data_IF_095000206802
#
_entry.id   IF_095000206802
#
_cell.length_a   1.000
_cell.length_b   1.000
_cell.length_c   1.000
_cell.angle_alpha   90.00
_cell.angle_beta   90.00
_cell.angle_gamma   90.00
#
_symmetry.space_group_name_H-M   'P 1'
#
loop_
_entity.id
_entity.type
_entity.pdbx_description
1 polymer ?
#
# COMPACT_ATOMS: atom_id res chain seq x y z
N UNK A 1 -8.02 10.10 -17.05
CA UNK A 1 -6.73 9.26 -17.25
C UNK A 1 -5.93 9.22 -15.76
N UNK A 2 -4.99 8.87 -15.90
CA UNK A 2 -4.07 8.54 -14.45
C UNK A 2 -3.74 9.91 -13.47
N UNK A 3 -4.10 11.08 -14.23
CA UNK A 3 -3.89 12.41 -13.69
C UNK A 3 -5.24 12.51 -12.69
N UNK A 4 -6.45 12.50 -13.22
CA UNK A 4 -7.41 12.50 -12.97
C UNK A 4 -7.81 11.78 -11.53
N UNK A 5 -7.69 10.19 -11.78
CA UNK A 5 -7.37 9.11 -10.79
C UNK A 5 -6.62 9.70 -10.00
N UNK A 6 -5.11 10.16 -9.47
CA UNK A 6 -4.40 10.21 -8.67
C UNK A 6 -4.87 11.96 -7.69
N UNK A 7 -5.49 13.13 -9.03
CA UNK A 7 -6.21 13.92 -7.77
C UNK A 7 -7.43 13.31 -6.78
N UNK A 8 -7.98 13.15 -7.27
CA UNK A 8 -9.49 11.96 -6.79
C UNK A 8 -9.03 11.17 -5.55
N UNK A 9 -7.95 10.49 -5.99
CA UNK A 9 -7.36 10.09 -5.07
C UNK A 9 -6.65 10.72 -3.71
N UNK A 10 -6.14 11.35 -4.19
CA UNK A 10 -5.98 12.68 -2.74
C UNK A 10 -6.68 13.55 -2.29
N UNK A 11 -7.52 13.51 -2.74
CA UNK A 11 -9.14 14.35 -2.27
C UNK A 11 -9.70 13.32 -1.19
N UNK A 12 -9.78 12.24 -1.92
CA UNK A 12 -10.52 11.29 -0.81
C UNK A 12 -9.88 10.56 0.50
N UNK A 13 -8.20 10.77 0.64
CA UNK A 13 -7.57 10.32 1.45
C UNK A 13 -8.08 11.80 2.47
N UNK A 14 -7.86 12.87 1.89
CA UNK A 14 -8.31 13.97 2.80
C UNK A 14 -9.70 13.72 3.69
N UNK A 15 -10.57 13.57 2.88
CA UNK A 15 -12.12 13.66 3.13
C UNK A 15 -12.00 12.54 4.23
N UNK A 16 -11.51 10.93 3.88
CA UNK A 16 -12.25 10.39 4.82
C UNK A 16 -11.26 10.31 6.08
N UNK A 17 -10.03 11.09 6.33
CA UNK A 17 -9.12 10.97 7.30
C UNK A 17 -10.12 11.74 8.57
N UNK A 18 -10.09 10.69 9.69
CA UNK A 18 -10.63 11.42 11.07
C UNK A 18 -9.78 10.21 11.55
N UNK A 19 -9.92 10.88 13.52
CA UNK A 19 -9.79 9.65 14.51
C UNK A 19 -10.67 8.51 14.39
N UNK A 20 -10.02 7.26 15.11
CA UNK A 20 -10.89 6.64 14.71
C UNK A 20 -11.10 5.55 13.43
N UNK A 21 -10.63 5.92 12.57
CA UNK A 21 -10.75 5.59 10.99
C UNK A 21 -9.80 4.98 10.73
N UNK A 22 -10.02 3.21 9.79
CA UNK A 22 -8.43 2.49 9.49
C UNK A 22 -9.08 2.77 8.17
N UNK A 23 -7.95 3.28 7.31
CA UNK A 23 -8.02 3.39 6.20
C UNK A 23 -6.73 2.18 4.81
N UNK A 24 -7.25 1.97 4.19
CA UNK A 24 -6.59 1.00 3.15
C UNK A 24 -6.18 1.63 2.10
N UNK A 25 -4.68 2.21 2.06
CA UNK A 25 -4.90 2.74 0.75
C UNK A 25 -4.28 2.13 -0.91
N UNK A 26 -4.59 2.66 -1.79
CA UNK A 26 -4.16 2.22 -2.68
C UNK A 26 -2.62 2.69 -3.09
N UNK A 27 -1.80 1.41 -3.18
CA UNK A 27 -0.71 1.09 -3.41
C UNK A 27 0.23 2.68 -4.29
N UNK A 28 -0.39 3.37 -5.18
CA UNK A 28 0.05 4.61 -5.84
C UNK A 28 -0.30 5.96 -4.54
N UNK A 29 -1.34 5.58 -4.05
CA UNK A 29 -1.10 6.67 -2.61
C UNK A 29 0.25 7.73 -2.21
N UNK A 30 1.29 6.92 -2.05
CA UNK A 30 2.62 7.38 -1.98
C UNK A 30 3.42 8.39 -3.07
N UNK A 31 3.08 7.91 -4.07
CA UNK A 31 3.55 8.80 -5.15
C UNK A 31 3.48 9.87 -5.51
N UNK A 32 2.58 11.16 -4.62
CA UNK A 32 2.52 12.63 -4.12
C UNK A 32 3.39 12.73 -2.80
N UNK A 33 3.97 13.57 -3.19
CA UNK A 33 4.94 13.84 -1.94
C UNK A 33 3.90 14.53 -0.47
N UNK A 34 2.77 15.81 -1.23
CA UNK A 34 1.63 15.79 -0.48
C UNK A 34 1.13 14.89 0.35
N UNK A 35 0.81 13.56 -0.22
CA UNK A 35 0.00 12.84 0.37
C UNK A 35 0.92 12.21 1.47
N UNK A 36 2.21 11.66 1.18
CA UNK A 36 3.40 10.98 2.17
C UNK A 36 3.12 12.24 3.17
N UNK A 37 3.43 13.41 3.07
CA UNK A 37 3.12 14.12 4.26
C UNK A 37 1.91 14.41 5.42
N UNK A 38 0.99 14.17 4.27
CA UNK A 38 -0.38 14.14 4.96
C UNK A 38 -0.56 12.72 6.17
N UNK A 39 -0.06 11.63 5.43
CA UNK A 39 -0.34 10.76 6.44
C UNK A 39 0.31 10.89 7.58
N UNK A 40 1.51 10.94 7.01
CA UNK A 40 2.60 11.60 8.47
C UNK A 40 2.44 11.71 9.54
N UNK A 41 1.85 13.19 8.97
CA UNK A 41 1.13 14.54 10.13
C UNK A 41 -0.16 13.92 10.83
N UNK A 42 -0.67 13.03 9.95
CA UNK A 42 -2.07 12.88 10.93
C UNK A 42 -2.74 11.41 11.14
N UNK A 43 -1.63 10.18 11.22
CA UNK A 43 -1.92 9.46 11.69
C UNK A 43 -0.72 8.10 11.57
N UNK A 44 -0.96 7.06 11.93
CA UNK A 44 -0.25 5.88 12.09
C UNK A 44 -0.37 5.14 10.91
N UNK A 45 1.31 5.19 9.48
CA UNK A 45 0.81 4.64 8.55
C UNK A 45 2.03 3.61 8.80
N UNK A 46 1.24 2.05 8.45
CA UNK A 46 1.56 0.84 8.50
C UNK A 46 1.93 0.63 7.24
N UNK A 47 3.27 0.22 6.65
CA UNK A 47 3.70 -0.13 5.97
C UNK A 47 3.25 -2.56 5.54
N UNK A 48 2.62 -2.36 4.79
CA UNK A 48 2.55 -4.13 5.06
C UNK A 48 3.62 -4.59 4.00
N UNK A 49 4.78 -5.32 4.43
CA UNK A 49 5.95 -5.39 3.52
C UNK A 49 6.25 -6.65 3.32
N UNK A 50 6.20 -7.46 1.42
CA UNK A 50 6.75 -8.68 1.50
C UNK A 50 7.44 -8.81 0.32
N UNK A 51 8.24 -9.46 0.31
CA UNK A 51 9.05 -9.87 -1.11
C UNK A 51 8.25 -10.20 -2.29
N UNK A 52 9.40 -9.37 -3.29
CA UNK A 52 7.98 -9.18 -4.73
C UNK A 52 7.23 -11.11 -4.99
N UNK A 53 8.27 -11.42 -5.03
CA UNK A 53 7.90 -13.38 -5.43
C UNK A 53 6.36 -13.72 -4.36
N UNK A 54 6.59 -13.48 -3.37
CA UNK A 54 5.46 -13.20 -2.65
C UNK A 54 4.16 -12.65 -2.87
N UNK A 55 4.55 -11.63 -3.10
CA UNK A 55 3.36 -10.70 -3.66
C UNK A 55 2.96 -11.14 -5.04
N UNK A 56 3.68 -11.41 -5.56
CA UNK A 56 3.50 -12.18 -7.09
C UNK A 56 2.55 -13.54 -6.98
N UNK A 57 3.24 -14.57 -6.61
CA UNK A 57 2.62 -15.46 -5.87
C UNK A 57 0.58 -15.42 -5.66
N UNK A 58 0.51 -14.40 -4.72
CA UNK A 58 -0.55 -14.12 -4.23
C UNK A 58 -1.56 -13.45 -5.12
N UNK A 59 -0.95 -12.57 -6.08
CA UNK A 59 -1.85 -11.71 -6.97
C UNK A 59 -1.84 -13.10 -8.28
N UNK A 60 -0.95 -14.27 -8.48
CA UNK A 60 -1.74 -15.02 -9.39
C UNK A 60 -2.21 -16.26 -8.73
N UNK A 61 -2.53 -16.37 -7.47
CA UNK A 61 -3.67 -17.16 -6.64
C UNK A 61 -4.73 -16.36 -6.64
N UNK A 62 -5.06 -15.34 -6.78
CA UNK A 62 -6.22 -14.58 -6.87
C UNK A 62 -7.28 -14.57 -7.89
N UNK A 63 -8.20 -15.28 -7.82
CA UNK A 63 -9.14 -15.76 -9.11
C UNK A 63 -9.63 -14.39 -10.39
N UNK A 64 -9.25 -12.99 -9.66
CA UNK A 64 -9.67 -12.04 -10.30
C UNK A 64 -8.62 -11.84 -11.21
N UNK A 65 -7.37 -12.15 -10.57
CA UNK A 65 -6.16 -11.28 -11.47
C UNK A 65 -6.33 -11.51 -12.74
N UNK A 66 -6.66 -12.01 -13.92
CA UNK A 66 -7.24 -11.82 -14.99
C UNK A 66 -7.71 -10.63 -15.35
N UNK A 67 -8.48 -9.96 -14.58
CA UNK A 67 -9.13 -9.00 -15.06
C UNK A 67 -8.33 -7.54 -14.39
N UNK A 68 -7.06 -7.89 -13.38
CA UNK A 68 -6.23 -6.58 -13.28
C UNK A 68 -5.35 -5.86 -14.49
N UNK A 69 -5.83 -4.76 -14.52
CA UNK A 69 -4.98 -4.50 -15.80
C UNK A 69 -3.44 -4.11 -15.46
N UNK A 70 -2.84 -4.31 -15.93
CA UNK A 70 -1.35 -4.19 -16.07
C UNK A 70 -1.00 -3.07 -15.83
N UNK A 71 0.30 -2.85 -15.29
CA UNK A 71 0.66 -1.08 -15.68
C UNK A 71 1.69 -0.96 -16.94
N UNK A 72 2.79 -2.05 -16.84
CA UNK A 72 3.79 -2.30 -18.24
C UNK A 72 3.23 -3.21 -19.16
N UNK A 73 2.86 -3.66 -18.87
CA UNK A 73 2.55 -4.94 -20.20
C UNK A 73 2.83 -6.31 -19.57
N UNK A 74 3.84 -6.51 -18.99
CA UNK A 74 4.68 -7.67 -18.49
C UNK A 74 3.92 -8.76 -17.67
N UNK A 75 4.52 -9.88 -17.43
CA UNK A 75 4.32 -10.26 -16.27
C UNK A 75 3.79 -10.31 -15.23
N UNK A 76 2.73 -10.40 -14.66
CA UNK A 76 2.57 -10.15 -12.80
C UNK A 76 4.14 -10.33 -12.55
N UNK A 77 4.93 -11.34 -12.60
CA UNK A 77 5.75 -11.16 -11.56
C UNK A 77 6.98 -10.07 -11.84
N UNK A 78 7.10 -9.56 -12.92
CA UNK A 78 8.00 -8.54 -13.98
C UNK A 78 7.72 -7.65 -13.30
N UNK A 79 6.09 -7.05 -13.35
CA UNK A 79 5.91 -5.88 -13.09
C UNK A 79 5.58 -5.51 -11.56
N UNK A 80 5.25 -6.29 -10.90
CA UNK A 80 4.83 -6.38 -9.18
C UNK A 80 6.88 -6.27 -8.78
N UNK A 81 7.52 -6.53 -9.15
CA UNK A 81 9.03 -5.98 -8.86
C UNK A 81 9.34 -5.04 -9.34
N UNK A 82 9.38 -4.31 -10.21
CA UNK A 82 10.10 -3.23 -11.28
C UNK A 82 8.77 -2.11 -10.26
N UNK A 83 7.28 -2.54 -10.15
CA UNK A 83 6.87 -1.37 -9.34
C UNK A 83 7.36 -1.35 -8.01
N UNK A 84 7.69 -2.61 -7.38
CA UNK A 84 7.85 -1.65 -5.98
C UNK A 84 9.10 -1.84 -6.03
N UNK A 85 9.81 -1.84 -6.55
CA UNK A 85 11.18 -1.22 -6.50
C UNK A 85 11.26 0.25 -6.75
N UNK A 86 10.27 0.57 -7.50
CA UNK A 86 10.42 2.29 -7.68
C UNK A 86 9.86 2.86 -6.70
N UNK A 87 8.62 1.65 -5.87
CA UNK A 87 7.99 2.71 -4.57
C UNK A 87 8.63 2.22 -3.63
N UNK A 88 8.73 1.14 -3.48
CA UNK A 88 9.42 0.50 -2.03
C UNK A 88 10.08 2.00 -1.18
N UNK A 89 10.98 2.90 -1.88
CA UNK A 89 11.56 3.53 -0.94
C UNK A 89 11.02 4.85 -0.28
N UNK A 90 9.21 5.09 -1.02
CA UNK A 90 8.38 5.99 -0.78
C UNK A 90 7.48 5.40 0.31
N UNK A 91 7.41 3.68 0.41
CA UNK A 91 6.72 3.45 1.31
C UNK A 91 7.86 3.42 2.72
N UNK A 92 8.61 3.28 2.66
CA UNK A 92 9.24 3.17 3.94
C UNK A 92 9.64 5.10 4.54
N UNK A 93 9.33 5.85 3.66
CA UNK A 93 9.44 6.94 4.08
C UNK A 93 8.55 7.65 4.58
N UNK A 94 7.48 7.19 4.52
CA UNK A 94 6.04 7.25 4.24
C UNK A 94 5.56 6.59 6.02
N UNK A 95 5.99 5.31 5.81
CA UNK A 95 5.63 4.64 7.12
C UNK A 95 6.26 5.01 8.83
N UNK A 96 5.60 4.57 9.35
CA UNK A 96 5.52 4.72 10.83
C UNK A 96 5.95 4.01 11.62
N UNK A 97 5.78 2.47 11.20
CA UNK A 97 6.05 1.22 11.33
C UNK A 97 6.05 0.45 9.83
N UNK A 98 6.63 -0.66 9.86
CA UNK A 98 7.17 -1.63 8.86
C UNK A 98 6.40 -2.86 9.31
N UNK A 99 5.35 -3.99 8.61
CA UNK A 99 4.86 -5.20 8.73
C UNK A 99 5.58 -6.17 8.20
N UNK A 100 5.63 -6.93 8.45
CA UNK A 100 6.16 -8.32 7.65
C UNK A 100 4.56 -9.19 6.94
N UNK A 101 4.03 -8.64 5.86
CA UNK A 101 3.05 -8.87 5.40
C UNK A 101 3.47 -10.37 4.45
N UNK A 102 4.36 -11.05 5.17
CA UNK A 102 4.39 -12.79 4.35
C UNK A 102 4.31 -13.35 5.21
N UNK A 103 3.55 -12.88 6.86
CA UNK A 103 3.16 -13.45 7.98
C UNK A 103 1.79 -13.94 7.27
N UNK A 104 1.29 -14.80 8.69
CA UNK A 104 -0.22 -15.01 8.15
C UNK A 104 -1.40 -13.60 9.12
N UNK A 105 -2.10 -13.65 8.24
CA UNK A 105 -3.15 -12.79 8.38
C UNK A 105 -3.74 -12.66 10.02
N UNK A 106 -3.56 -13.50 10.92
CA UNK A 106 -4.04 -13.50 12.23
C UNK A 106 -2.56 -13.33 13.00
N UNK A 107 -0.92 -13.34 12.12
CA UNK A 107 -0.01 -12.80 13.02
C UNK A 107 0.55 -11.69 12.79
N UNK A 108 -0.18 -10.89 11.36
CA UNK A 108 -0.07 -9.51 10.93
C UNK A 108 -1.28 -8.66 11.78
N UNK A 109 -2.52 -9.08 12.13
CA UNK A 109 -3.45 -8.30 12.78
C UNK A 109 -2.88 -7.98 14.39
N UNK A 110 -1.86 -9.22 14.16
CA UNK A 110 -1.88 -9.22 16.32
C UNK A 110 -0.57 -8.13 16.12
N UNK A 111 0.33 -7.87 15.19
CA UNK A 111 1.42 -7.20 15.06
C UNK A 111 0.69 -5.48 15.05
N UNK A 112 -0.40 -5.64 14.33
CA UNK A 112 -1.05 -4.09 14.18
C UNK A 112 -1.63 -3.70 15.62
N UNK A 113 -2.44 -4.54 15.99
CA UNK A 113 -3.00 -3.54 17.21
C UNK A 113 -2.25 -4.30 18.67
N UNK A 114 -1.03 -4.57 18.42
CA UNK A 114 -0.18 -4.18 19.18
C UNK A 114 1.06 -2.70 19.13
N UNK A 115 0.32 -2.54 17.88
CA UNK A 115 1.22 -0.47 17.48
C UNK A 115 -0.11 0.12 18.14
N UNK A 116 -0.35 -0.32 17.71
CA UNK A 116 -2.22 0.61 17.42
C UNK A 116 -2.61 0.98 19.28
N UNK A 117 -2.39 -0.06 20.33
CA UNK A 117 -2.78 -0.03 21.52
C UNK A 117 -2.26 0.82 22.13
N UNK A 118 -2.56 2.01 22.91
CA UNK A 118 -2.59 2.77 23.59
C UNK A 118 -1.32 2.82 25.04
#
# INVERSE_FOLDING_TARGET
GWDGFRKRESAVLRAVTAPGTVIATGGGMVLAEGNRRFMRENGIVLYLSAPAEVLASRLQANPNAAQRPTLTGKSIAEEVAEVLAAREPLYRETATHILNAAATPKELLAEALAILKP
#
